data_IF_796878135903
#
_entry.id   IF_796878135903
#
_cell.length_a   1.000
_cell.length_b   1.000
_cell.length_c   1.000
_cell.angle_alpha   90.00
_cell.angle_beta   90.00
_cell.angle_gamma   90.00
#
_symmetry.space_group_name_H-M   'P 1'
#
loop_
_entity.id
_entity.type
_entity.pdbx_description
1 polymer ?
#
# COMPACT_ATOMS: atom_id res chain seq x y z
N UNK A 1 23.18 -10.68 19.92
CA UNK A 1 21.64 -10.33 19.11
C UNK A 1 21.00 -11.97 18.68
N UNK A 2 19.41 -12.24 18.89
CA UNK A 2 19.11 -13.38 19.13
C UNK A 2 18.81 -13.41 18.13
N UNK A 3 19.03 -14.20 17.39
CA UNK A 3 19.15 -15.05 15.48
C UNK A 3 18.10 -14.53 15.36
N UNK A 4 16.59 -15.35 15.89
CA UNK A 4 15.32 -14.56 15.46
C UNK A 4 15.45 -12.93 14.80
N UNK A 5 16.16 -12.14 15.91
CA UNK A 5 16.12 -10.84 15.25
C UNK A 5 16.90 -10.44 14.11
N UNK A 6 18.21 -11.37 13.99
CA UNK A 6 19.24 -10.97 12.50
C UNK A 6 17.86 -11.51 11.47
N UNK A 7 17.57 -12.48 11.83
CA UNK A 7 16.71 -13.09 10.72
C UNK A 7 15.70 -12.56 10.33
N UNK A 8 14.97 -11.46 10.88
CA UNK A 8 13.79 -10.68 10.80
C UNK A 8 14.03 -9.25 11.18
N UNK A 9 15.21 -8.76 11.45
CA UNK A 9 15.80 -7.71 11.34
C UNK A 9 14.83 -6.50 10.66
N UNK A 10 14.87 -6.40 8.98
CA UNK A 10 14.07 -5.89 8.18
C UNK A 10 12.80 -5.73 8.53
N UNK A 11 11.94 -6.42 8.37
CA UNK A 11 10.21 -6.58 8.95
C UNK A 11 10.29 -5.90 10.51
N UNK A 12 11.06 -6.44 10.85
CA UNK A 12 10.89 -5.78 12.08
C UNK A 12 11.51 -4.11 12.67
N UNK A 13 12.19 -3.88 12.18
CA UNK A 13 12.53 -2.04 12.06
C UNK A 13 11.67 -1.67 11.34
N UNK A 14 10.88 -2.20 9.74
CA UNK A 14 9.61 -1.16 8.87
C UNK A 14 8.51 -1.54 9.86
N UNK A 15 8.20 -2.87 10.74
CA UNK A 15 6.91 -2.47 11.35
C UNK A 15 6.85 -2.11 12.38
N UNK A 16 7.88 -1.29 13.48
CA UNK A 16 8.16 -0.79 14.49
C UNK A 16 8.60 0.77 13.88
N UNK A 17 8.69 0.98 12.75
CA UNK A 17 8.63 2.18 12.36
C UNK A 17 7.22 2.58 12.04
N UNK A 18 6.39 2.27 11.62
CA UNK A 18 5.15 2.21 11.36
C UNK A 18 4.37 2.06 12.74
N UNK A 19 4.71 1.48 13.63
CA UNK A 19 3.79 1.50 14.87
C UNK A 19 4.29 3.02 15.43
N UNK A 20 5.34 3.23 15.33
CA UNK A 20 5.77 4.57 16.20
C UNK A 20 5.59 5.53 14.88
N UNK A 21 4.95 5.64 13.82
CA UNK A 21 4.62 6.75 12.82
C UNK A 21 3.02 6.36 12.93
N UNK A 22 2.53 5.69 13.16
CA UNK A 22 0.81 5.25 13.58
C UNK A 22 0.12 6.07 14.43
N UNK A 23 1.08 5.73 15.44
CA UNK A 23 1.54 6.57 17.19
C UNK A 23 0.91 7.93 17.21
N UNK A 24 2.58 8.39 16.22
CA UNK A 24 2.62 9.78 16.24
C UNK A 24 1.36 10.52 15.13
N UNK A 25 1.01 10.08 14.31
CA UNK A 25 -0.24 10.63 13.29
C UNK A 25 -1.55 10.48 14.26
N UNK A 26 -1.42 9.51 15.49
CA UNK A 26 -2.66 9.40 15.95
C UNK A 26 -2.97 10.81 16.89
N UNK A 27 -1.78 10.91 17.60
CA UNK A 27 -1.07 12.29 18.46
C UNK A 27 -1.63 13.49 17.96
N UNK A 28 -0.74 13.79 16.62
CA UNK A 28 -0.66 14.98 16.00
C UNK A 28 -2.40 15.50 15.30
N UNK A 29 -3.04 14.52 14.70
CA UNK A 29 -4.30 14.33 14.42
C UNK A 29 -5.59 14.39 15.12
N UNK A 30 -4.72 14.09 16.08
CA UNK A 30 -6.06 14.34 17.72
C UNK A 30 -6.48 16.02 18.12
N UNK A 31 -4.64 16.75 18.40
CA UNK A 31 -4.52 17.89 18.12
C UNK A 31 -5.45 18.84 16.94
N UNK A 32 -4.81 18.28 15.51
CA UNK A 32 -5.22 19.05 14.49
C UNK A 32 -7.02 18.88 15.08
N UNK A 33 -7.76 17.39 15.24
CA UNK A 33 -9.43 17.90 14.99
C UNK A 33 -9.98 18.61 16.22
N UNK A 34 -9.20 18.54 17.46
CA UNK A 34 -9.54 19.27 18.28
C UNK A 34 -9.60 21.08 18.15
N UNK A 35 -8.76 21.16 17.26
CA UNK A 35 -8.29 22.79 16.67
C UNK A 35 -9.38 22.78 15.78
N UNK A 36 -9.74 22.02 14.79
CA UNK A 36 -10.96 22.26 13.77
C UNK A 36 -12.21 21.89 14.78
N UNK A 37 -12.62 21.21 15.52
CA UNK A 37 -13.79 21.45 16.28
C UNK A 37 -13.98 22.40 17.09
N UNK A 38 -13.09 23.52 17.56
CA UNK A 38 -12.72 24.59 18.30
C UNK A 38 -13.62 25.59 17.80
N UNK A 39 -12.87 25.47 15.97
CA UNK A 39 -13.29 26.58 15.35
C UNK A 39 -14.95 26.92 14.55
N UNK A 40 -15.11 25.41 14.71
CA UNK A 40 -17.09 25.41 15.20
C UNK A 40 -17.56 25.57 16.35
N UNK A 41 -17.07 25.59 17.54
CA UNK A 41 -17.22 25.57 18.58
C UNK A 41 -17.64 24.85 19.17
N UNK A 42 -17.71 22.96 18.85
CA UNK A 42 -17.25 22.18 19.45
C UNK A 42 -16.31 22.07 20.42
N UNK A 43 -16.45 21.10 21.45
CA UNK A 43 -16.31 20.56 22.51
C UNK A 43 -14.89 19.48 22.10
N UNK A 44 -13.85 20.15 22.85
CA UNK A 44 -12.71 18.90 22.33
C UNK A 44 -13.16 17.12 22.70
N UNK A 45 -12.74 15.83 22.46
CA UNK A 45 -12.72 15.02 22.36
C UNK A 45 -11.04 14.61 23.07
N UNK A 46 -10.98 13.47 23.72
CA UNK A 46 -10.14 12.74 24.48
C UNK A 46 -9.31 11.66 23.35
N UNK A 47 -8.33 11.52 23.42
CA UNK A 47 -7.34 10.73 22.15
C UNK A 47 -8.00 9.41 22.48
N UNK A 48 -8.55 8.78 23.43
CA UNK A 48 -8.91 7.37 23.32
C UNK A 48 -10.48 7.48 22.82
N UNK A 49 -11.25 8.24 22.21
CA UNK A 49 -12.26 8.74 21.32
C UNK A 49 -12.26 9.50 20.51
N UNK A 50 -11.02 10.08 19.88
CA UNK A 50 -10.22 9.98 18.87
C UNK A 50 -9.86 8.90 17.95
N UNK A 51 -9.44 7.79 18.67
CA UNK A 51 -9.29 6.85 17.74
C UNK A 51 -10.37 6.32 16.78
N UNK A 52 -11.74 6.41 17.80
CA UNK A 52 -12.40 5.75 16.43
C UNK A 52 -13.40 7.00 15.48
N UNK A 53 -12.96 8.26 15.40
CA UNK A 53 -13.34 9.26 14.56
C UNK A 53 -13.32 8.74 13.43
N UNK A 54 -13.66 9.55 12.38
CA UNK A 54 -14.27 9.75 11.11
C UNK A 54 -12.62 9.93 10.74
N UNK A 55 -11.97 11.53 11.03
CA UNK A 55 -11.11 11.79 11.36
C UNK A 55 -9.73 10.68 11.33
N UNK A 56 -9.47 10.00 12.34
CA UNK A 56 -8.64 9.00 12.37
C UNK A 56 -8.35 7.88 11.34
N UNK A 57 -9.81 7.38 11.45
CA UNK A 57 -10.25 6.37 10.02
C UNK A 57 -9.69 6.66 8.89
N UNK A 58 -10.32 7.71 8.48
CA UNK A 58 -10.23 8.40 6.89
C UNK A 58 -8.96 8.49 6.95
N UNK A 59 -8.04 9.58 7.52
CA UNK A 59 -6.10 9.79 7.57
C UNK A 59 -5.49 8.42 7.41
N UNK A 60 -5.79 7.32 8.09
CA UNK A 60 -5.11 6.02 8.18
C UNK A 60 -5.57 5.23 6.92
N UNK A 61 -6.52 5.27 6.60
CA UNK A 61 -7.15 4.07 5.28
C UNK A 61 -6.68 4.82 4.11
N UNK A 62 -7.46 6.01 3.95
CA UNK A 62 -7.01 6.84 2.67
C UNK A 62 -5.27 6.77 2.33
N UNK A 63 -4.38 6.76 2.71
CA UNK A 63 -2.68 6.12 3.02
C UNK A 63 -2.79 4.77 2.54
N UNK A 64 -3.15 4.04 3.42
CA UNK A 64 -2.96 2.43 3.05
C UNK A 64 -4.42 2.19 2.29
N UNK A 65 -4.98 2.59 1.59
CA UNK A 65 -5.66 2.34 -0.02
C UNK A 65 -4.80 2.41 -0.85
N UNK A 66 -3.90 3.74 -0.99
CA UNK A 66 -3.05 4.41 -2.27
C UNK A 66 -1.48 2.97 -2.11
N UNK A 67 -0.84 3.50 -1.32
CA UNK A 67 0.11 2.16 -0.26
C UNK A 67 -0.14 0.85 -1.01
N UNK A 68 -1.00 -0.17 -1.05
CA UNK A 68 -1.56 -1.15 -1.43
C UNK A 68 -2.10 -1.33 -2.53
N UNK A 69 -2.83 -0.50 -3.02
CA UNK A 69 -3.09 -0.50 -4.58
C UNK A 69 -1.79 -0.27 -5.30
N UNK A 70 -1.23 0.81 -4.90
CA UNK A 70 0.79 0.96 -5.86
C UNK A 70 1.55 -0.18 -6.15
N UNK A 71 1.58 -0.67 -4.38
CA UNK A 71 2.42 -2.35 -4.17
C UNK A 71 2.00 -3.54 -5.01
N UNK A 72 0.48 -3.74 -5.08
CA UNK A 72 -0.18 -4.50 -6.01
C UNK A 72 -0.62 -4.62 -7.28
N UNK A 73 -0.05 -3.31 -7.63
CA UNK A 73 -0.24 -2.81 -9.02
C UNK A 73 1.41 -2.90 -9.71
N UNK A 74 1.87 -2.62 -9.13
CA UNK A 74 4.08 -3.12 -9.37
C UNK A 74 3.79 -4.48 -9.73
N UNK A 75 3.01 -5.05 -8.36
CA UNK A 75 3.33 -6.57 -8.37
C UNK A 75 3.12 -7.49 -9.79
N UNK A 76 1.81 -6.84 -9.58
CA UNK A 76 0.79 -7.38 -11.46
C UNK A 76 1.53 -6.48 -12.64
N UNK A 77 1.71 -5.67 -12.87
CA UNK A 77 2.59 -4.61 -13.82
C UNK A 77 3.79 -5.35 -14.07
N UNK A 78 4.75 -5.81 -13.44
CA UNK A 78 5.87 -6.05 -13.55
C UNK A 78 5.83 -7.67 -14.24
N UNK A 79 5.13 -8.50 -13.55
CA UNK A 79 4.66 -9.61 -13.96
C UNK A 79 4.32 -9.41 -15.68
N UNK A 80 3.59 -8.48 -16.07
CA UNK A 80 3.00 -8.71 -17.64
C UNK A 80 4.01 -7.49 -18.28
N UNK A 81 4.44 -6.73 -18.03
CA UNK A 81 5.29 -5.57 -19.02
C UNK A 81 6.51 -5.48 -18.61
N UNK A 82 7.38 -5.53 -19.92
CA UNK A 82 8.71 -5.15 -19.75
C UNK A 82 9.20 -3.84 -20.28
N UNK A 83 10.11 -3.24 -18.99
CA UNK A 83 11.01 -2.49 -19.36
C UNK A 83 11.96 -2.26 -19.51
N UNK A 84 12.65 -1.82 -20.66
CA UNK A 84 13.91 -2.29 -20.76
C UNK A 84 14.99 -1.44 -20.02
N UNK A 85 16.05 -2.24 -19.64
CA UNK A 85 17.59 -1.26 -18.71
C UNK A 85 16.70 -1.55 -17.26
N UNK A 86 15.12 -2.06 -16.88
CA UNK A 86 15.12 -1.68 -15.35
C UNK A 86 15.50 -3.39 -14.77
N UNK A 87 16.12 -2.82 -13.51
CA UNK A 87 16.33 -3.70 -12.80
C UNK A 87 15.06 -4.78 -12.32
N UNK A 88 13.86 -4.12 -12.37
CA UNK A 88 12.12 -4.48 -11.72
C UNK A 88 11.25 -5.60 -13.00
N UNK A 89 11.73 -5.16 -14.00
CA UNK A 89 11.28 -5.96 -15.19
C UNK A 89 11.64 -6.90 -15.38
N UNK A 90 10.95 -8.29 -16.04
CA UNK A 90 11.38 -9.27 -16.32
C UNK A 90 12.03 -9.51 -17.71
N UNK A 91 12.76 -9.67 -17.96
CA UNK A 91 14.12 -9.51 -19.44
C UNK A 91 13.29 -9.90 -20.82
N UNK A 92 14.05 -9.12 -22.02
CA UNK A 92 13.06 -9.12 -22.79
C UNK A 92 12.41 -10.17 -23.85
N UNK A 93 11.66 -10.71 -24.30
CA UNK A 93 10.81 -11.92 -24.70
C UNK A 93 11.21 -13.21 -23.88
N UNK A 94 10.85 -12.87 -22.40
CA UNK A 94 10.45 -13.82 -21.70
C UNK A 94 8.92 -13.64 -21.40
N UNK A 95 7.82 -14.69 -21.76
CA UNK A 95 6.42 -14.35 -20.92
C UNK A 95 6.43 -15.18 -19.53
N UNK A 96 7.22 -15.75 -19.39
CA UNK A 96 7.20 -16.53 -18.04
C UNK A 96 8.54 -16.59 -17.27
N UNK A 97 8.73 -16.78 -15.90
CA UNK A 97 10.14 -17.42 -15.31
C UNK A 97 10.84 -18.50 -15.61
N UNK A 98 11.42 -19.22 -16.31
CA UNK A 98 11.86 -20.78 -15.83
C UNK A 98 11.54 -21.20 -14.88
N UNK A 99 12.06 -20.49 -13.72
CA UNK A 99 11.56 -20.88 -12.18
C UNK A 99 10.72 -21.28 -12.07
N UNK A 100 9.68 -20.60 -11.97
CA UNK A 100 8.20 -20.79 -11.95
C UNK A 100 7.84 -22.07 -12.51
N UNK A 101 8.04 -23.07 -13.22
CA UNK A 101 7.41 -24.01 -13.60
C UNK A 101 7.08 -25.38 -12.65
N UNK A 102 6.12 -25.49 -12.36
CA UNK A 102 5.41 -26.60 -11.11
C UNK A 102 5.64 -27.84 -10.96
N UNK A 103 6.28 -28.38 -12.25
CA UNK A 103 6.76 -29.88 -12.54
C UNK A 103 8.24 -29.93 -11.87
N UNK A 104 8.85 -29.09 -11.71
CA UNK A 104 10.36 -28.65 -10.57
C UNK A 104 10.32 -29.03 -8.91
N UNK A 105 9.20 -29.05 -9.02
CA UNK A 105 8.95 -29.26 -7.92
C UNK A 105 9.19 -30.41 -6.62
N UNK A 106 10.31 -29.99 -6.02
CA UNK A 106 10.87 -30.83 -4.96
C UNK A 106 10.23 -31.28 -3.54
N UNK A 107 10.92 -32.11 -2.51
CA UNK A 107 10.21 -32.49 -1.37
C UNK A 107 10.67 -31.08 -0.48
N UNK A 108 10.98 -30.38 -0.75
CA UNK A 108 10.55 -29.12 0.15
C UNK A 108 9.88 -28.02 -0.32
N UNK A 109 9.09 -28.27 -1.69
CA UNK A 109 7.78 -27.18 -2.29
C UNK A 109 7.18 -27.19 -1.37
N UNK A 110 6.38 -26.16 -1.07
CA UNK A 110 4.74 -26.08 -0.78
C UNK A 110 4.03 -27.14 -1.26
N UNK A 111 3.17 -27.62 -0.07
CA UNK A 111 2.63 -28.66 -0.25
C UNK A 111 1.59 -28.27 -1.67
N UNK A 112 1.01 -26.97 -1.93
CA UNK A 112 0.20 -26.40 -3.11
C UNK A 112 0.39 -26.49 -4.12
N UNK A 113 1.78 -26.79 -4.26
CA UNK A 113 2.72 -26.81 -5.67
C UNK A 113 2.75 -28.35 -5.43
N UNK A 114 3.00 -29.35 -5.25
CA UNK A 114 2.92 -30.69 -5.06
C UNK A 114 1.81 -31.21 -5.33
N UNK A 115 0.53 -30.84 -4.67
CA UNK A 115 -0.89 -31.13 -4.84
C UNK A 115 -1.60 -30.62 -6.57
N UNK A 116 -1.04 -30.00 -6.95
CA UNK A 116 -1.47 -29.34 -8.05
C UNK A 116 -3.06 -28.49 -8.08
N UNK A 117 -3.58 -28.27 -9.08
CA UNK A 117 -5.04 -27.75 -9.16
C UNK A 117 -5.17 -26.46 -8.47
N UNK A 118 -6.55 -26.81 -7.77
CA UNK A 118 -7.33 -25.38 -7.27
C UNK A 118 -6.14 -25.31 -6.05
N UNK A 119 -5.71 -25.75 -5.14
CA UNK A 119 -5.12 -25.03 -3.96
C UNK A 119 -3.52 -24.44 -4.57
N UNK A 120 -2.96 -24.98 -5.83
CA UNK A 120 -1.90 -24.55 -6.53
C UNK A 120 -2.14 -23.02 -7.10
N UNK A 121 -3.22 -23.14 -7.87
CA UNK A 121 -3.64 -22.18 -8.82
C UNK A 121 -3.98 -20.69 -7.40
N UNK A 122 -4.41 -21.31 -6.43
CA UNK A 122 -4.59 -20.18 -5.38
C UNK A 122 -3.36 -19.61 -4.80
N UNK A 123 -2.44 -20.54 -4.13
CA UNK A 123 -0.86 -20.29 -4.15
C UNK A 123 -0.10 -19.53 -4.98
N UNK A 124 -0.43 -20.02 -6.33
CA UNK A 124 0.35 -19.09 -6.93
C UNK A 124 0.19 -17.37 -7.28
N UNK A 125 -1.50 -17.17 -7.38
CA UNK A 125 -1.53 -16.13 -7.06
C UNK A 125 -1.84 -15.13 -5.61
N UNK A 126 -1.15 -16.23 -4.76
CA UNK A 126 -1.20 -15.45 -2.84
C UNK A 126 -0.98 -14.27 -2.77
N UNK A 127 0.12 -13.95 -3.38
CA UNK A 127 1.04 -12.38 -2.64
C UNK A 127 -0.10 -11.16 -3.10
N UNK A 128 -0.64 -11.40 -4.63
CA UNK A 128 -1.61 -10.29 -4.97
C UNK A 128 -2.86 -10.71 -5.06
N UNK A 129 -3.43 -11.82 -4.35
CA UNK A 129 -4.88 -11.84 -3.35
C UNK A 129 -4.66 -11.02 -2.48
N UNK A 130 -3.30 -11.58 -1.79
CA UNK A 130 -3.33 -10.90 -0.70
C UNK A 130 -3.31 -8.69 -0.20
N UNK A 131 -2.73 -8.42 -1.13
CA UNK A 131 -2.65 -7.59 -1.83
C UNK A 131 -3.88 -6.65 -1.50
N UNK A 132 -4.94 -7.02 -2.73
CA UNK A 132 -5.67 -7.08 -3.29
C UNK A 132 -6.94 -6.79 -2.12
N UNK A 133 -6.55 -8.10 -1.22
CA UNK A 133 -7.87 -7.94 0.19
C UNK A 133 -7.21 -6.74 0.89
N UNK A 134 -6.53 -6.52 1.36
CA UNK A 134 -5.70 -5.34 2.21
C UNK A 134 -6.08 -4.44 1.43
N UNK A 135 -5.63 -3.80 -0.02
CA UNK A 135 -6.55 -2.92 -0.68
C UNK A 135 -8.23 -2.86 -0.27
N UNK A 136 -8.68 -3.76 -0.77
CA UNK A 136 -10.44 -3.61 -0.62
C UNK A 136 -10.60 -3.29 0.84
N UNK A 137 -9.63 -3.95 1.99
CA UNK A 137 -10.03 -3.64 3.04
C UNK A 137 -9.95 -2.37 3.98
N UNK A 138 -8.82 -1.17 2.96
CA UNK A 138 -7.99 0.05 3.34
C UNK A 138 -9.18 0.59 2.47
N UNK A 139 -9.61 0.62 1.35
CA UNK A 139 -10.87 1.36 0.25
C UNK A 139 -12.17 0.92 1.36
N UNK A 140 -12.26 0.31 2.00
CA UNK A 140 -13.62 0.19 2.30
C UNK A 140 -13.58 1.08 3.90
N UNK A 141 -12.52 1.09 4.89
CA UNK A 141 -11.82 1.44 6.11
C UNK A 141 -12.04 3.16 5.55
N UNK A 142 -11.45 3.79 4.51
CA UNK A 142 -11.28 5.16 3.55
C UNK A 142 -12.78 5.28 3.48
N UNK A 143 -13.67 4.48 2.72
CA UNK A 143 -14.68 5.24 2.32
C UNK A 143 -15.34 5.17 3.64
N UNK A 144 -15.78 4.32 5.29
CA UNK A 144 -16.51 4.51 5.74
C UNK A 144 -15.84 5.64 6.96
N UNK A 145 -14.63 6.10 7.26
CA UNK A 145 -13.83 6.69 7.92
C UNK A 145 -13.90 8.39 6.83
N UNK A 146 -14.29 8.09 5.60
CA UNK A 146 -14.46 9.56 5.42
C UNK A 146 -16.09 9.57 5.29
N UNK A 147 -16.46 9.03 5.64
CA UNK A 147 -18.05 9.02 5.19
C UNK A 147 -18.50 9.66 6.53
N UNK A 148 -17.91 9.33 7.84
CA UNK A 148 -17.91 9.72 9.03
C UNK A 148 -17.74 11.06 8.77
N UNK A 149 -16.60 11.54 8.52
CA UNK A 149 -15.76 12.58 8.83
C UNK A 149 -16.09 13.59 8.25
N UNK A 150 -16.61 13.20 6.54
CA UNK A 150 -17.75 14.37 5.56
C UNK A 150 -18.80 14.97 6.56
N UNK A 151 -19.32 14.08 6.90
CA UNK A 151 -20.78 14.03 7.93
C UNK A 151 -20.86 14.85 9.20
N UNK A 152 -19.55 14.51 9.57
CA UNK A 152 -19.31 15.34 11.19
C UNK A 152 -19.17 16.80 10.33
N UNK A 153 -18.48 17.08 9.54
CA UNK A 153 -17.88 18.60 8.73
C UNK A 153 -19.01 19.40 7.96
N UNK A 154 -20.36 18.29 7.64
CA UNK A 154 -21.47 19.08 7.07
C UNK A 154 -22.26 19.36 8.29
N UNK A 155 -22.66 19.00 9.35
CA UNK A 155 -23.40 18.99 10.20
C UNK A 155 -22.97 20.39 11.19
N UNK A 156 -21.13 20.02 11.38
CA UNK A 156 -20.38 21.55 11.98
C UNK A 156 -21.01 22.64 11.07
N UNK A 157 -20.33 22.52 9.87
CA UNK A 157 -20.81 23.86 9.01
C UNK A 157 -22.11 24.38 8.85
N UNK A 158 -22.58 23.62 8.14
CA UNK A 158 -23.93 23.56 7.51
C UNK A 158 -25.66 23.53 7.98
N UNK A 159 -25.04 22.63 9.32
CA UNK A 159 -26.04 21.69 9.72
C UNK A 159 -26.71 20.68 8.89
N UNK A 160 -26.24 20.18 7.68
CA UNK A 160 -27.03 19.90 6.76
C UNK A 160 -26.82 18.19 7.61
N UNK A 161 -28.14 17.00 6.98
CA UNK A 161 -28.28 15.73 7.26
C UNK A 161 -26.84 15.29 6.93
N UNK A 162 -26.93 13.79 7.14
CA UNK A 162 -25.65 12.92 6.80
C UNK A 162 -26.28 11.89 5.97
N UNK A 163 -25.56 12.23 5.03
CA UNK A 163 -25.20 11.36 3.54
C UNK A 163 -25.03 9.75 3.46
N UNK A 164 -25.23 8.73 3.08
CA UNK A 164 -24.75 7.39 3.33
C UNK A 164 -23.08 7.40 2.56
N UNK A 165 -22.61 6.52 3.29
CA UNK A 165 -21.61 5.87 2.25
C UNK A 165 -21.33 5.89 0.80
N UNK A 166 -22.55 5.26 0.30
CA UNK A 166 -23.18 5.05 -0.95
C UNK A 166 -22.86 6.39 -1.82
N UNK A 167 -23.63 7.22 -1.11
CA UNK A 167 -23.81 8.66 -1.73
C UNK A 167 -22.16 9.36 -1.66
N UNK A 168 -21.26 9.58 -0.46
CA UNK A 168 -19.61 9.62 -0.09
C UNK A 168 -19.16 8.93 -1.39
N UNK A 169 -19.08 7.80 -2.11
CA UNK A 169 -18.41 7.51 -3.11
C UNK A 169 -18.42 7.84 -4.25
N UNK A 170 -19.69 8.98 -4.30
CA UNK A 170 -20.20 9.60 -5.46
C UNK A 170 -20.11 10.72 -5.04
N UNK A 171 -19.41 11.26 -4.68
CA UNK A 171 -18.27 12.55 -4.22
C UNK A 171 -16.90 12.55 -5.25
N UNK A 172 -17.22 14.28 -5.25
CA UNK A 172 -15.21 14.80 -5.61
C UNK A 172 -14.88 14.30 -4.24
N UNK A 173 -15.45 14.34 -3.48
CA UNK A 173 -14.32 14.83 -2.54
C UNK A 173 -13.85 13.20 -2.09
N UNK A 174 -14.33 12.03 -1.91
CA UNK A 174 -13.92 10.93 -1.99
C UNK A 174 -12.75 10.64 -2.86
N UNK A 175 -13.20 10.78 -4.28
CA UNK A 175 -12.15 10.56 -5.57
C UNK A 175 -10.79 11.24 -5.56
N UNK A 176 -11.15 12.86 -5.04
CA UNK A 176 -9.94 13.43 -5.01
C UNK A 176 -9.22 13.20 -3.95
N UNK A 177 -9.62 12.79 -2.70
CA UNK A 177 -8.66 12.35 -1.46
C UNK A 177 -7.87 10.94 -2.03
N UNK A 178 -8.46 9.72 -2.96
CA UNK A 178 -7.75 9.07 -3.81
C UNK A 178 -6.91 9.45 -4.66
N UNK A 179 -7.34 10.00 -5.38
CA UNK A 179 -6.78 10.54 -6.96
C UNK A 179 -5.01 11.46 -6.18
N UNK A 180 -5.38 11.88 -5.41
CA UNK A 180 -3.94 13.13 -5.03
C UNK A 180 -3.16 11.65 -4.40
N UNK A 181 -3.18 11.07 -3.70
CA UNK A 181 -2.14 9.74 -2.84
C UNK A 181 -1.96 9.07 -4.11
N UNK A 182 -3.02 7.81 -5.37
CA UNK A 182 -3.15 6.76 -6.12
C UNK A 182 -1.55 7.82 -7.42
N UNK A 183 -1.43 9.12 -7.67
CA UNK A 183 -0.75 9.91 -8.36
C UNK A 183 0.87 9.78 -8.19
N UNK A 184 0.33 10.11 -6.39
CA UNK A 184 1.90 10.33 -5.87
C UNK A 184 2.69 9.22 -5.74
N UNK A 185 2.01 7.78 -5.74
CA UNK A 185 2.61 6.52 -5.15
C UNK A 185 3.10 6.08 -6.49
N UNK A 186 2.08 6.17 -7.47
CA UNK A 186 2.28 5.50 -8.90
C UNK A 186 3.95 6.34 -9.37
N UNK A 187 4.03 7.99 -9.40
CA UNK A 187 4.76 8.75 -9.88
C UNK A 187 6.50 8.41 -9.05
N UNK A 188 6.07 7.88 -7.90
CA UNK A 188 7.45 7.60 -7.06
C UNK A 188 7.97 5.89 -7.28
N UNK A 189 6.99 4.94 -7.79
CA UNK A 189 7.42 4.23 -8.54
C UNK A 189 8.10 3.88 -9.73
N UNK A 190 6.86 4.72 -10.76
CA UNK A 190 7.40 5.33 -12.02
C UNK A 190 9.24 5.40 -12.16
N UNK A 191 9.45 6.90 -11.32
CA UNK A 191 10.65 7.46 -10.79
C UNK A 191 11.82 6.29 -10.53
N UNK A 192 11.38 5.32 -9.54
CA UNK A 192 11.94 4.50 -8.97
C UNK A 192 12.69 3.25 -10.34
N UNK A 193 11.73 3.13 -10.79
CA UNK A 193 11.59 2.30 -12.31
C UNK A 193 12.89 2.86 -13.40
N UNK A 194 12.55 4.00 -13.45
CA UNK A 194 13.47 4.80 -14.45
C UNK A 194 14.64 4.80 -14.03
N UNK A 195 15.05 5.50 -12.59
CA UNK A 195 16.40 6.04 -12.16
C UNK A 195 16.92 4.45 -12.06
N UNK A 196 16.65 3.27 -11.91
CA UNK A 196 17.15 1.81 -11.88
C UNK A 196 18.00 1.86 -12.52
N UNK A 197 17.33 2.24 -14.18
CA UNK A 197 18.15 1.80 -15.17
C UNK A 197 19.81 2.62 -15.49
N UNK A 198 19.83 4.05 -14.86
CA UNK A 198 21.18 4.49 -14.68
C UNK A 198 21.84 4.49 -13.26
N UNK A 199 21.28 4.82 -12.12
CA UNK A 199 21.87 4.83 -11.19
C UNK A 199 22.03 3.22 -10.54
N UNK A 200 22.69 3.55 -9.61
CA UNK A 200 23.36 2.21 -8.45
C UNK A 200 23.41 2.61 -7.14
N UNK A 201 22.57 1.70 -6.20
CA UNK A 201 23.10 1.67 -4.94
C UNK A 201 23.83 0.60 -4.50
N UNK A 202 24.85 0.08 -3.94
CA UNK A 202 25.51 -0.47 -3.82
C UNK A 202 24.87 -1.60 -2.83
N UNK A 203 24.85 -2.98 -3.31
CA UNK A 203 24.23 -4.01 -2.17
C UNK A 203 22.85 -3.69 -1.54
N UNK A 204 21.95 -2.34 -2.77
CA UNK A 204 20.41 -3.01 -2.87
C UNK A 204 19.84 -3.86 -4.02
N UNK A 205 18.63 -4.57 -3.66
CA UNK A 205 18.12 -5.37 -4.21
C UNK A 205 17.27 -4.30 -5.44
N UNK A 206 17.44 -2.87 -5.01
CA UNK A 206 16.37 -2.13 -5.67
C UNK A 206 16.89 -0.98 -7.37
N UNK A 207 18.33 -2.03 -7.30
CA UNK A 207 19.45 -1.39 -8.54
C UNK A 207 19.99 -2.24 -9.17
N UNK A 208 20.44 -2.59 -10.25
CA UNK A 208 21.13 -3.07 -10.89
C UNK A 208 22.69 -3.16 -10.26
N UNK A 209 23.57 -4.12 -10.29
CA UNK A 209 24.74 -4.51 -10.25
C UNK A 209 25.82 -3.39 -10.72
N UNK A 210 26.53 -2.71 -10.27
CA UNK A 210 27.53 -1.69 -10.55
C UNK A 210 28.47 -1.98 -12.04
N UNK A 211 28.48 -2.88 -11.78
CA UNK A 211 29.39 -3.17 -12.95
C UNK A 211 27.95 -3.67 -14.22
N UNK A 212 26.86 -3.89 -13.91
CA UNK A 212 25.95 -3.98 -15.18
C UNK A 212 25.52 -3.00 -16.47
N UNK A 213 25.32 -3.40 -17.64
CA UNK A 213 25.32 -1.94 -18.80
C UNK A 213 23.90 -1.91 -18.64
N UNK A 214 23.68 -0.21 -18.53
CA UNK A 214 22.46 0.16 -18.68
C UNK A 214 21.28 -0.28 -19.59
N UNK A 215 21.99 -0.94 -20.45
CA UNK A 215 20.58 -1.84 -21.51
C UNK A 215 20.43 -2.82 -21.02
N UNK A 216 20.80 -3.75 -19.65
CA UNK A 216 20.82 -4.57 -18.89
C UNK A 216 19.58 -4.99 -18.24
N UNK A 217 18.52 -5.76 -18.60
CA UNK A 217 16.63 -6.01 -18.18
C UNK A 217 17.16 -7.11 -16.97
N UNK A 218 16.68 -6.63 -16.10
CA UNK A 218 16.24 -7.78 -15.21
C UNK A 218 17.62 -7.74 -13.93
N UNK A 219 16.78 -8.44 -12.77
CA UNK A 219 18.38 -8.65 -11.84
C UNK A 219 18.63 -10.18 -12.45
#
# INVERSE_FOLDING_TARGET
MPRWIRDNALSAVMLGAFVVFLVLQSIFGWHTHNEELAEYGARPIGWLAYLGSGHFAESVFENWESEFLQMGGYVLLTAYLTQRGSAESKPEGQTDRPADDERRAGPDSPWPVRLGGLPLAVYRNSLSLALLLIFLGSFVGHLLGGTAEYNQQQALSAGAPPISAWDFLGTSEFWFQSMQNWQSEFLAVGVLILLSIFLRQHASPESKPVTAAHAETGA
#
